data_IF_164257964574
#
_entry.id   IF_164257964574
#
_cell.length_a   1.000
_cell.length_b   1.000
_cell.length_c   1.000
_cell.angle_alpha   90.00
_cell.angle_beta   90.00
_cell.angle_gamma   90.00
#
_symmetry.space_group_name_H-M   'P 1'
#
loop_
_entity.id
_entity.type
_entity.pdbx_description
1 polymer ?
#
# COMPACT_ATOMS: atom_id res chain seq x y z
N UNK A 1 8.16 13.56 -27.09
CA UNK A 1 8.52 11.92 -27.29
C UNK A 1 6.80 11.44 -26.54
N UNK A 2 6.77 9.81 -27.38
CA UNK A 2 6.21 9.00 -26.41
C UNK A 2 6.75 8.17 -25.74
N UNK A 3 6.12 7.60 -24.75
CA UNK A 3 7.39 6.89 -23.96
C UNK A 3 6.13 5.95 -23.06
N UNK A 4 6.27 4.95 -23.51
CA UNK A 4 5.59 3.16 -23.34
C UNK A 4 5.44 2.87 -22.24
N UNK A 5 4.62 2.47 -21.36
CA UNK A 5 5.09 1.26 -19.92
C UNK A 5 4.20 0.35 -20.51
N UNK A 6 4.62 -1.02 -20.39
CA UNK A 6 3.96 -2.50 -20.67
C UNK A 6 3.86 -3.44 -19.01
N UNK A 7 3.03 -3.71 -18.98
CA UNK A 7 3.49 -4.84 -17.49
C UNK A 7 2.35 -5.73 -17.85
N UNK A 8 3.21 -7.18 -17.38
CA UNK A 8 2.33 -8.82 -17.92
C UNK A 8 2.36 -9.32 -16.65
N UNK A 9 1.65 -9.93 -15.76
CA UNK A 9 1.75 -10.99 -14.65
C UNK A 9 1.99 -12.35 -15.56
N UNK A 10 2.47 -12.96 -14.66
CA UNK A 10 3.38 -14.19 -15.27
C UNK A 10 2.12 -15.55 -15.81
N UNK A 11 0.73 -15.27 -15.82
CA UNK A 11 0.01 -16.25 -16.25
C UNK A 11 -1.08 -14.98 -17.25
N UNK A 12 -0.96 -16.25 -18.46
CA UNK A 12 -1.93 -15.77 -19.42
C UNK A 12 -2.57 -14.81 -20.16
N UNK A 13 -1.48 -13.17 -20.02
CA UNK A 13 -1.47 -11.97 -21.17
C UNK A 13 -0.20 -11.97 -21.66
N UNK A 14 -0.55 -12.00 -22.87
CA UNK A 14 0.45 -11.80 -24.20
C UNK A 14 1.51 -10.14 -23.86
N UNK A 15 2.57 -10.30 -23.09
CA UNK A 15 3.07 -8.84 -23.53
C UNK A 15 2.87 -8.30 -24.88
N UNK A 16 3.16 -9.01 -25.90
CA UNK A 16 3.41 -8.80 -27.10
C UNK A 16 1.84 -8.07 -27.94
N UNK A 17 0.76 -8.25 -27.49
CA UNK A 17 -0.82 -7.50 -27.52
C UNK A 17 -0.42 -6.25 -26.89
N UNK A 18 0.15 -5.80 -25.94
CA UNK A 18 0.43 -4.22 -24.77
C UNK A 18 1.34 -3.87 -26.21
N UNK A 19 2.69 -4.67 -26.41
CA UNK A 19 3.41 -3.78 -27.09
C UNK A 19 3.36 -3.73 -28.60
N UNK A 20 2.46 -4.26 -29.09
CA UNK A 20 1.55 -3.78 -30.51
C UNK A 20 0.80 -2.71 -30.73
N UNK A 21 -0.05 -2.25 -29.29
CA UNK A 21 -0.39 -0.88 -29.00
C UNK A 21 0.29 -0.16 -28.64
N UNK A 22 1.83 -0.20 -28.40
CA UNK A 22 2.50 0.76 -27.84
C UNK A 22 4.00 0.78 -28.97
N UNK A 23 3.25 0.19 -29.84
CA UNK A 23 4.41 0.60 -31.11
C UNK A 23 4.93 1.96 -31.68
N UNK A 24 4.04 2.50 -31.30
CA UNK A 24 4.31 4.25 -31.80
C UNK A 24 4.99 4.83 -31.15
N UNK A 25 5.54 4.30 -29.84
CA UNK A 25 6.09 4.69 -29.02
C UNK A 25 7.67 4.61 -28.85
N UNK A 26 8.31 6.06 -29.00
CA UNK A 26 9.73 5.74 -29.16
C UNK A 26 10.64 5.95 -28.06
N UNK A 27 9.92 5.37 -27.30
CA UNK A 27 10.80 4.42 -25.71
C UNK A 27 9.97 3.47 -25.24
N UNK A 28 10.42 2.33 -25.30
CA UNK A 28 9.55 1.52 -24.27
C UNK A 28 10.23 1.24 -23.05
N UNK A 29 9.55 0.88 -22.09
CA UNK A 29 9.35 0.30 -20.82
C UNK A 29 8.63 -1.30 -20.49
N UNK A 30 9.32 -2.19 -20.53
CA UNK A 30 8.81 -3.55 -20.19
C UNK A 30 8.57 -4.28 -18.77
N UNK A 31 7.94 -4.68 -18.41
CA UNK A 31 8.24 -5.52 -16.95
C UNK A 31 6.90 -6.81 -16.87
N UNK A 32 7.71 -7.73 -16.47
CA UNK A 32 7.36 -8.89 -16.22
C UNK A 32 7.37 -8.96 -14.59
N UNK A 33 6.26 -9.82 -14.21
CA UNK A 33 6.26 -10.08 -13.02
C UNK A 33 6.63 -11.16 -12.61
N UNK A 34 7.37 -11.25 -11.76
CA UNK A 34 8.07 -13.01 -11.62
C UNK A 34 7.88 -12.89 -9.89
N UNK A 35 6.90 -13.74 -9.79
CA UNK A 35 7.09 -14.04 -8.33
C UNK A 35 6.33 -12.98 -7.50
N UNK A 36 6.85 -13.21 -5.99
CA UNK A 36 6.57 -12.38 -4.77
C UNK A 36 7.64 -10.91 -5.19
N UNK A 37 8.52 -10.84 -5.86
CA UNK A 37 8.93 -9.40 -6.37
C UNK A 37 8.15 -8.44 -6.90
N UNK A 38 7.73 -7.07 -6.05
CA UNK A 38 7.16 -6.45 -6.41
C UNK A 38 7.91 -5.42 -6.92
N UNK A 39 8.96 -4.85 -6.66
CA UNK A 39 9.40 -4.00 -7.27
C UNK A 39 9.62 -3.64 -8.84
N UNK A 40 8.69 -2.40 -8.64
CA UNK A 40 8.34 -2.06 -10.31
C UNK A 40 9.56 -1.57 -11.15
N UNK A 41 10.80 -1.60 -11.41
CA UNK A 41 11.87 -1.13 -11.61
C UNK A 41 11.97 -0.48 -12.43
N UNK A 42 11.29 -1.18 -13.43
CA UNK A 42 11.05 -0.35 -14.73
C UNK A 42 9.98 0.48 -15.17
N UNK A 43 8.95 0.57 -14.33
CA UNK A 43 7.99 1.63 -14.01
C UNK A 43 8.98 2.83 -13.33
N UNK A 44 9.63 3.20 -12.47
CA UNK A 44 10.33 3.70 -11.78
C UNK A 44 11.24 4.32 -12.75
N UNK A 45 12.12 3.63 -13.62
CA UNK A 45 12.86 3.95 -14.87
C UNK A 45 12.45 4.65 -15.62
N UNK A 46 10.73 4.25 -15.95
CA UNK A 46 9.60 4.95 -17.32
C UNK A 46 9.79 6.69 -16.89
N UNK A 47 9.27 6.18 -15.01
CA UNK A 47 9.04 7.88 -14.50
C UNK A 47 10.08 8.39 -14.42
N UNK A 48 11.67 8.17 -14.37
CA UNK A 48 12.44 8.88 -14.04
C UNK A 48 13.04 9.95 -15.94
N UNK A 49 12.61 9.05 -16.30
CA UNK A 49 13.31 9.51 -18.19
C UNK A 49 12.36 10.47 -18.41
N UNK A 50 10.92 10.18 -18.00
CA UNK A 50 10.48 11.26 -19.28
C UNK A 50 10.72 12.43 -18.57
N UNK A 51 10.31 13.27 -19.27
CA UNK A 51 10.81 15.00 -19.50
C UNK A 51 9.46 15.93 -19.85
N UNK A 52 9.78 16.64 -19.29
CA UNK A 52 9.02 18.16 -20.22
C UNK A 52 8.32 18.06 -21.25
N UNK A 53 7.16 18.28 -21.66
CA UNK A 53 6.11 17.46 -23.21
C UNK A 53 6.69 16.53 -23.30
N UNK A 54 6.46 15.83 -22.86
CA UNK A 54 6.91 14.12 -23.28
C UNK A 54 5.18 13.52 -22.92
N UNK A 55 4.86 12.32 -23.32
CA UNK A 55 3.66 11.65 -23.27
C UNK A 55 3.87 10.75 -22.79
N UNK A 56 3.56 10.00 -21.38
CA UNK A 56 3.43 9.19 -20.66
C UNK A 56 2.32 7.64 -21.12
N UNK A 57 2.34 7.06 -22.33
CA UNK A 57 1.51 5.63 -22.93
C UNK A 57 1.42 4.84 -21.84
N UNK A 58 0.60 3.99 -21.66
CA UNK A 58 -0.24 2.74 -21.24
C UNK A 58 -1.21 2.32 -21.97
N UNK A 59 -1.48 0.76 -21.70
CA UNK A 59 -2.71 0.20 -22.53
C UNK A 59 -3.70 0.26 -22.04
N UNK A 60 -3.78 -0.25 -20.69
CA UNK A 60 -4.53 0.15 -19.05
C UNK A 60 -4.21 0.82 -17.92
N UNK A 61 -5.09 1.59 -17.34
CA UNK A 61 -5.02 1.37 -15.54
C UNK A 61 -4.53 0.50 -14.68
N UNK A 62 -4.99 -0.90 -15.06
CA UNK A 62 -4.66 -1.41 -14.39
C UNK A 62 -3.04 -2.65 -14.42
N UNK A 63 -2.51 -2.14 -15.59
CA UNK A 63 -1.19 -2.45 -15.80
C UNK A 63 -0.60 -0.83 -15.20
N UNK A 64 -0.83 0.01 -14.88
CA UNK A 64 0.05 1.43 -14.61
C UNK A 64 0.13 0.44 -12.61
N UNK A 65 -1.27 0.68 -12.31
CA UNK A 65 -1.40 0.86 -11.04
C UNK A 65 -2.31 -0.49 -10.18
N UNK A 66 -2.53 -0.76 -8.98
CA UNK A 66 -3.17 -1.27 -8.06
C UNK A 66 -4.28 -0.58 -7.45
N UNK A 67 -3.98 0.62 -7.22
CA UNK A 67 -5.01 1.32 -6.19
C UNK A 67 -5.00 2.49 -6.70
N UNK A 68 -6.20 3.23 -6.44
CA UNK A 68 -6.14 4.60 -7.02
C UNK A 68 -5.31 5.54 -6.27
N UNK A 69 -4.73 5.13 -4.57
CA UNK A 69 -3.65 6.51 -4.37
C UNK A 69 -2.75 6.04 -5.32
N UNK A 70 -1.92 4.77 -5.41
CA UNK A 70 -0.91 4.63 -6.47
C UNK A 70 -0.96 5.32 -7.61
N UNK A 71 -1.87 5.75 -8.62
CA UNK A 71 -2.71 6.31 -9.90
C UNK A 71 -2.48 7.73 -9.50
N UNK A 72 -3.10 8.43 -8.55
CA UNK A 72 -2.95 9.15 -8.25
C UNK A 72 -1.57 10.10 -7.91
N UNK A 73 -0.51 9.22 -7.33
CA UNK A 73 0.36 9.78 -7.02
C UNK A 73 1.39 9.97 -8.56
N UNK A 74 1.17 8.38 -9.18
CA UNK A 74 1.89 8.75 -10.65
C UNK A 74 1.38 9.91 -11.05
N UNK A 75 0.06 10.21 -11.15
CA UNK A 75 -0.47 11.29 -12.01
C UNK A 75 0.62 12.98 -11.57
N UNK A 76 0.35 12.83 -10.28
CA UNK A 76 1.11 13.84 -9.71
C UNK A 76 2.33 14.20 -10.27
N UNK A 77 3.15 13.16 -9.91
CA UNK A 77 4.56 12.78 -10.57
C UNK A 77 4.46 13.43 -12.11
N UNK A 78 3.94 12.93 -12.78
CA UNK A 78 3.80 13.36 -14.50
C UNK A 78 3.75 14.74 -14.65
N UNK A 79 2.56 15.18 -13.70
CA UNK A 79 2.24 16.21 -13.61
C UNK A 79 3.31 17.66 -13.31
N UNK A 80 4.07 17.30 -12.19
CA UNK A 80 4.98 17.90 -11.64
C UNK A 80 6.29 18.03 -12.90
N UNK A 81 6.23 17.48 -13.50
CA UNK A 81 7.41 17.35 -15.23
C UNK A 81 6.90 18.08 -16.03
N UNK A 82 5.32 18.10 -15.77
CA UNK A 82 4.78 19.20 -17.28
C UNK A 82 4.40 17.60 -18.26
N UNK A 83 4.59 16.11 -18.27
CA UNK A 83 4.00 14.90 -18.49
C UNK A 83 2.35 14.76 -18.52
N UNK A 84 2.00 14.63 -20.09
CA UNK A 84 0.53 14.00 -19.53
C UNK A 84 0.79 12.41 -19.78
N UNK A 85 -0.31 11.87 -19.10
CA UNK A 85 -0.65 10.26 -19.30
C UNK A 85 -1.89 10.50 -20.51
N UNK A 86 -1.57 9.38 -21.21
CA UNK A 86 -2.68 8.75 -21.86
C UNK A 86 -2.68 7.20 -21.99
N UNK A 87 -3.77 7.08 -21.71
CA UNK A 87 -4.37 5.24 -21.44
C UNK A 87 -5.19 5.16 -22.67
N UNK A 88 -4.62 3.58 -23.31
CA UNK A 88 -4.92 3.72 -24.84
C UNK A 88 -6.69 3.33 -24.98
N UNK A 89 -6.90 2.02 -24.23
CA UNK A 89 -8.21 1.24 -23.90
C UNK A 89 -8.77 1.99 -23.37
N UNK A 90 -8.68 2.95 -22.64
CA UNK A 90 -9.87 3.82 -21.89
C UNK A 90 -10.01 5.32 -22.30
N UNK A 91 -8.83 5.74 -23.55
CA UNK A 91 -9.43 7.34 -24.24
C UNK A 91 -9.00 7.94 -23.10
N UNK A 92 -8.53 8.19 -22.23
CA UNK A 92 -7.95 9.10 -21.12
C UNK A 92 -6.76 10.07 -21.71
N UNK A 93 -6.69 11.39 -21.77
CA UNK A 93 -5.61 12.03 -22.03
C UNK A 93 -5.82 12.86 -21.06
N UNK A 94 -4.48 12.88 -19.80
CA UNK A 94 -4.51 13.88 -19.05
C UNK A 94 -4.06 15.11 -19.90
N UNK A 95 -3.05 15.15 -20.74
CA UNK A 95 -3.06 16.51 -21.88
C UNK A 95 -4.67 17.33 -22.08
N UNK A 96 -5.72 17.03 -22.15
CA UNK A 96 -6.80 17.12 -22.34
C UNK A 96 -7.61 17.97 -21.31
N UNK A 97 -8.69 18.87 -21.17
CA UNK A 97 -9.51 19.48 -19.69
C UNK A 97 -10.02 18.15 -19.57
N UNK A 98 -10.64 17.64 -20.20
CA UNK A 98 -11.94 16.10 -20.12
C UNK A 98 -11.14 15.06 -19.32
N UNK A 99 -9.61 15.06 -19.85
CA UNK A 99 -8.91 13.43 -19.34
C UNK A 99 -8.56 14.27 -17.93
N UNK A 100 -8.03 15.10 -17.75
CA UNK A 100 -7.68 15.90 -15.54
C UNK A 100 -9.34 16.02 -15.33
N UNK A 101 -10.41 16.07 -16.04
CA UNK A 101 -11.65 16.03 -15.20
C UNK A 101 -11.79 14.62 -14.91
N UNK A 102 -11.74 13.57 -15.65
CA UNK A 102 -11.33 12.16 -15.34
C UNK A 102 -11.36 11.54 -14.29
N UNK A 103 -9.59 12.21 -14.66
CA UNK A 103 -9.08 11.68 -13.13
C UNK A 103 -9.59 12.56 -11.74
N UNK A 104 -9.16 13.65 -11.85
CA UNK A 104 -10.21 14.34 -10.50
C UNK A 104 -11.54 13.35 -9.97
N UNK A 105 -12.13 12.91 -10.82
CA UNK A 105 -13.42 12.43 -10.48
C UNK A 105 -13.33 11.04 -9.82
N UNK A 106 -11.96 10.20 -10.49
CA UNK A 106 -11.67 9.04 -10.02
C UNK A 106 -10.76 9.21 -8.69
N UNK A 107 -10.45 10.29 -8.76
CA UNK A 107 -9.68 10.49 -7.22
C UNK A 107 -10.48 10.72 -6.06
N UNK A 108 -11.53 11.35 -6.52
CA UNK A 108 -12.45 12.46 -5.25
C UNK A 108 -13.26 10.67 -5.16
N UNK A 109 -13.70 9.81 -5.75
CA UNK A 109 -14.50 8.50 -5.54
C UNK A 109 -13.24 7.61 -4.70
N UNK A 110 -12.23 7.52 -4.94
CA UNK A 110 -11.21 6.64 -3.91
C UNK A 110 -11.38 7.52 -2.37
N UNK A 111 -10.74 8.91 -2.92
CA UNK A 111 -10.78 9.46 -1.77
C UNK A 111 -12.13 9.30 -0.88
N UNK A 112 -13.16 9.37 -1.02
CA UNK A 112 -14.21 8.97 -0.41
C UNK A 112 -14.70 7.65 0.07
N UNK A 113 -14.36 6.73 -0.97
CA UNK A 113 -14.31 4.98 -0.45
C UNK A 113 -13.44 5.11 1.05
N UNK A 114 -11.77 5.68 0.75
CA UNK A 114 -11.16 5.69 1.76
C UNK A 114 -11.68 6.05 3.00
N UNK A 115 -12.82 7.35 3.07
CA UNK A 115 -12.90 7.83 4.37
C UNK A 115 -14.40 7.10 5.03
N UNK A 116 -14.66 6.72 4.11
CA UNK A 116 -16.50 5.86 4.21
C UNK A 116 -15.61 4.16 4.99
N UNK A 117 -14.38 3.79 4.62
CA UNK A 117 -13.98 2.69 5.47
C UNK A 117 -13.25 3.16 6.99
N UNK A 118 -12.31 4.42 6.75
CA UNK A 118 -12.05 4.75 8.15
C UNK A 118 -13.20 5.08 9.30
N UNK A 119 -14.29 5.62 8.46
CA UNK A 119 -15.55 5.58 9.58
C UNK A 119 -16.00 4.75 10.34
N UNK A 120 -16.47 3.54 9.32
CA UNK A 120 -16.88 2.03 9.61
C UNK A 120 -15.74 1.26 10.85
N UNK A 121 -14.45 1.74 10.05
CA UNK A 121 -13.55 1.03 10.73
C UNK A 121 -13.75 2.03 12.78
N UNK A 122 -13.75 3.41 12.62
CA UNK A 122 -13.36 4.11 13.87
C UNK A 122 -15.03 3.23 14.96
N UNK A 123 -15.98 3.28 13.87
CA UNK A 123 -17.34 2.55 14.56
C UNK A 123 -17.36 1.18 15.11
N UNK A 124 -16.37 0.37 14.48
CA UNK A 124 -15.81 -0.74 14.76
C UNK A 124 -15.14 -1.50 15.90
N UNK A 125 -14.13 -0.15 16.17
CA UNK A 125 -13.20 0.31 17.28
C UNK A 125 -13.95 0.53 18.78
N UNK A 126 -15.03 1.83 18.03
CA UNK A 126 -15.80 2.22 19.29
C UNK A 126 -16.48 0.82 20.06
N UNK A 127 -17.44 0.46 19.06
CA UNK A 127 -18.41 -0.91 19.21
C UNK A 127 -17.59 -1.77 19.97
N UNK A 128 -16.50 -2.63 19.55
CA UNK A 128 -15.43 -3.75 20.60
C UNK A 128 -15.15 -2.68 22.01
N UNK A 129 -14.69 -1.62 21.97
CA UNK A 129 -14.27 -1.00 23.15
C UNK A 129 -15.49 -1.11 24.27
N UNK A 130 -16.45 -0.69 23.42
CA UNK A 130 -17.49 -0.42 24.48
C UNK A 130 -18.18 -2.04 25.29
N UNK A 131 -17.60 -3.19 24.80
CA UNK A 131 -18.08 -4.57 24.88
C UNK A 131 -16.84 -4.74 25.60
N UNK A 132 -15.93 -4.08 25.86
CA UNK A 132 -15.01 -4.15 26.60
C UNK A 132 -13.76 -5.62 26.06
N UNK A 133 -13.78 -5.74 24.60
CA UNK A 133 -13.19 -6.33 23.99
C UNK A 133 -10.98 -5.73 23.76
N UNK A 134 -10.84 -6.30 24.29
CA UNK A 134 -8.97 -5.98 24.35
C UNK A 134 -8.52 -5.76 22.86
N UNK A 135 -7.98 -4.39 22.36
CA UNK A 135 -7.45 -4.30 21.22
C UNK A 135 -6.48 -4.20 21.68
N UNK A 136 -5.90 -4.77 20.52
CA UNK A 136 -4.43 -4.98 20.49
C UNK A 136 -3.66 -6.24 20.55
N UNK A 137 -2.45 -6.34 20.95
CA UNK A 137 -2.03 -7.57 21.50
C UNK A 137 -2.53 -7.88 22.99
N UNK A 138 -2.86 -9.18 22.73
CA UNK A 138 -3.28 -9.68 24.35
C UNK A 138 -2.13 -9.64 25.24
N UNK A 139 -2.35 -9.54 27.04
CA UNK A 139 -1.65 -10.11 27.72
C UNK A 139 -1.09 -11.17 27.63
N UNK A 140 -0.18 -11.37 27.81
CA UNK A 140 0.89 -12.73 28.41
C UNK A 140 0.38 -13.40 29.66
N UNK A 141 0.07 -12.61 30.37
CA UNK A 141 -0.77 -13.25 31.73
C UNK A 141 -1.84 -12.17 32.11
N UNK A 142 -2.55 -13.13 32.72
CA UNK A 142 -4.27 -12.65 33.04
C UNK A 142 -3.90 -12.03 34.96
N UNK A 143 -4.70 -11.46 35.09
CA UNK A 143 -4.71 -10.45 36.68
C UNK A 143 -4.49 -11.46 37.61
N UNK A 144 -4.67 -12.85 37.70
CA UNK A 144 -4.48 -13.67 38.68
C UNK A 144 -2.78 -14.23 38.56
N UNK A 145 -2.69 -14.18 37.48
CA UNK A 145 -1.42 -14.69 37.42
C UNK A 145 -0.23 -13.34 37.74
N UNK A 146 -0.82 -12.38 37.74
CA UNK A 146 -0.19 -11.09 38.33
C UNK A 146 -0.02 -10.77 38.89
N UNK A 147 -1.21 -11.21 39.70
CA UNK A 147 -1.54 -11.06 41.35
C UNK A 147 -0.10 -11.96 42.02
N UNK A 148 -0.49 -13.51 41.19
CA UNK A 148 0.56 -14.32 41.77
C UNK A 148 2.11 -14.64 41.54
N UNK A 149 2.44 -14.13 40.91
CA UNK A 149 3.75 -13.73 40.44
C UNK A 149 4.68 -12.25 41.78
N UNK A 150 3.53 -11.35 41.88
CA UNK A 150 3.65 -10.89 42.78
C UNK A 150 3.87 -10.86 44.30
N UNK A 151 3.15 -11.63 44.55
CA UNK A 151 3.46 -12.75 45.83
C UNK A 151 4.58 -13.47 45.91
N UNK A 152 4.42 -14.21 44.88
CA UNK A 152 6.12 -14.93 44.74
C UNK A 152 7.41 -13.86 44.70
N UNK A 153 7.07 -12.85 44.53
CA UNK A 153 8.00 -12.08 44.58
C UNK A 153 8.60 -11.16 46.38
N UNK A 154 7.28 -11.34 46.91
CA UNK A 154 7.37 -10.97 48.20
C UNK A 154 7.85 -12.09 48.84
N UNK A 155 7.80 -13.25 48.70
CA UNK A 155 8.56 -14.60 49.14
C UNK A 155 9.49 -14.96 49.03
N UNK A 156 10.33 -14.10 48.00
CA UNK A 156 11.87 -14.01 47.84
C UNK A 156 11.82 -14.75 46.66
N UNK A 157 11.08 -15.00 45.85
CA UNK A 157 11.72 -15.69 44.66
C UNK A 157 12.36 -13.95 43.68
N UNK A 158 13.79 -15.06 43.10
CA UNK A 158 14.31 -14.47 42.13
C UNK A 158 13.55 -13.95 40.98
N UNK A 159 13.81 -12.43 40.34
CA UNK A 159 13.67 -11.87 38.98
C UNK A 159 13.79 -13.50 38.15
N UNK A 160 14.74 -13.72 37.76
CA UNK A 160 15.09 -14.91 36.74
C UNK A 160 14.25 -15.88 36.54
N UNK A 161 13.90 -16.35 37.89
CA UNK A 161 12.79 -17.61 37.80
C UNK A 161 11.72 -17.00 37.87
N UNK A 162 11.26 -15.84 38.01
CA UNK A 162 10.00 -15.43 37.33
C UNK A 162 9.76 -15.07 35.86
N UNK A 163 11.24 -14.77 35.18
CA UNK A 163 10.86 -14.77 34.05
C UNK A 163 10.97 -16.13 32.93
N UNK A 164 11.38 -17.21 33.53
CA UNK A 164 11.38 -18.19 33.38
C UNK A 164 10.07 -18.94 33.13
N UNK A 165 9.21 -18.81 34.80
CA UNK A 165 7.98 -19.36 35.15
C UNK A 165 6.61 -18.89 34.30
N UNK A 166 6.84 -17.71 33.66
CA UNK A 166 5.77 -16.63 33.51
C UNK A 166 6.45 -16.71 31.53
N UNK A 167 7.44 -17.17 30.93
CA UNK A 167 7.70 -16.45 29.87
C UNK A 167 8.10 -15.23 29.67
N UNK A 168 8.62 -14.51 30.24
CA UNK A 168 8.70 -13.13 30.17
C UNK A 168 9.94 -12.30 30.18
N UNK A 169 9.89 -11.38 29.23
CA UNK A 169 10.69 -10.47 29.78
C UNK A 169 11.82 -9.86 30.83
N UNK A 170 13.13 -9.02 31.55
CA UNK A 170 13.03 -8.38 32.75
C UNK A 170 11.85 -7.67 32.84
N UNK A 171 12.47 -6.84 31.51
CA UNK A 171 11.47 -5.86 31.64
C UNK A 171 9.82 -5.55 31.73
N UNK A 172 9.26 -6.67 31.28
CA UNK A 172 7.90 -6.92 31.26
C UNK A 172 8.03 -7.65 32.79
N UNK A 173 8.77 -8.19 33.79
CA UNK A 173 8.43 -8.56 35.06
C UNK A 173 8.86 -7.17 35.68
N UNK A 174 9.21 -6.55 35.47
CA UNK A 174 9.47 -5.03 36.42
C UNK A 174 8.22 -4.55 36.55
N UNK A 175 7.91 -4.13 35.05
CA UNK A 175 6.49 -3.40 34.35
C UNK A 175 5.06 -3.51 34.57
N UNK A 176 5.10 -5.17 35.33
CA UNK A 176 3.64 -5.78 36.02
C UNK A 176 3.98 -5.66 37.72
N UNK A 177 5.33 -5.61 37.83
CA UNK A 177 5.16 -5.58 39.06
C UNK A 177 5.08 -4.31 40.00
N UNK A 178 4.92 -3.12 39.30
CA UNK A 178 4.95 -1.84 39.16
C UNK A 178 3.43 -1.55 39.12
#
# INVERSE_FOLDING_TARGET
>A
MNVGYARVSSYGQSLDVQLEKLKDCEKMFSEKKTGTNDKREQLQLALDFVRDGDVFVITKLDRLCRSTRELLNIIHRLESKNVSLKVLDQSIDTGSATGRLMVSVIGSIAQFENDLRKERQSDGIALAKSRGVQLGRHFKLNNVQITEMKQKRLDGVKIKDLMSNYGLSKASVYRLMN
#
